data_IF_750433257881
#
_entry.id   IF_750433257881
#
_cell.length_a   1.000
_cell.length_b   1.000
_cell.length_c   1.000
_cell.angle_alpha   90.00
_cell.angle_beta   90.00
_cell.angle_gamma   90.00
#
_symmetry.space_group_name_H-M   'P 1'
#
loop_
_entity.id
_entity.type
_entity.pdbx_description
1 polymer ?
#
# COMPACT_ATOMS: atom_id res chain seq x y z
N UNK A 1 23.93 -3.60 -7.46
CA UNK A 1 22.95 -2.51 -7.91
C UNK A 1 23.84 -0.92 -7.60
N UNK A 2 23.67 -0.12 -7.78
CA UNK A 2 23.80 1.60 -8.15
C UNK A 2 23.28 1.78 -6.52
N UNK A 3 24.33 2.93 -5.49
CA UNK A 3 23.72 3.02 -4.31
C UNK A 3 22.59 3.75 -4.70
N UNK A 4 22.49 5.29 -5.33
CA UNK A 4 21.79 6.06 -6.03
C UNK A 4 20.05 5.18 -6.32
N UNK A 5 20.42 4.18 -7.27
CA UNK A 5 19.27 3.22 -7.63
C UNK A 5 18.75 3.00 -6.57
N UNK A 6 19.53 2.23 -5.63
CA UNK A 6 18.79 1.26 -4.43
C UNK A 6 17.98 2.45 -3.52
N UNK A 7 18.48 3.51 -3.47
CA UNK A 7 17.88 4.56 -2.24
C UNK A 7 16.29 4.67 -2.73
N UNK A 8 16.63 5.12 -4.17
CA UNK A 8 15.18 5.50 -4.90
C UNK A 8 14.27 4.05 -4.79
N UNK A 9 14.95 3.53 -5.01
CA UNK A 9 13.75 1.78 -5.28
C UNK A 9 13.06 1.68 -3.84
N UNK A 10 14.10 2.11 -2.78
CA UNK A 10 13.84 2.17 -1.09
C UNK A 10 13.11 3.12 -0.91
N UNK A 11 13.11 4.44 -1.45
CA UNK A 11 11.78 5.56 -0.92
C UNK A 11 10.67 4.86 -1.96
N UNK A 12 10.36 4.29 -3.16
CA UNK A 12 9.50 4.11 -3.90
C UNK A 12 8.26 3.07 -2.85
N UNK A 13 9.17 2.02 -2.23
CA UNK A 13 8.57 0.88 -1.20
C UNK A 13 8.18 1.42 -0.36
N UNK A 14 8.72 2.36 0.59
CA UNK A 14 7.86 3.05 1.61
C UNK A 14 6.94 3.76 1.31
N UNK A 15 6.71 4.59 -0.13
CA UNK A 15 5.75 5.15 -0.17
C UNK A 15 4.52 4.13 -0.55
N UNK A 16 4.74 3.26 -1.65
CA UNK A 16 3.44 2.06 -1.36
C UNK A 16 3.55 1.49 -0.32
N UNK A 17 3.73 1.06 0.25
CA UNK A 17 3.38 0.87 1.66
C UNK A 17 2.77 1.34 2.76
N UNK A 18 2.74 2.92 2.67
CA UNK A 18 2.73 4.04 3.72
C UNK A 18 0.86 3.85 2.93
N UNK A 19 0.99 4.38 1.41
CA UNK A 19 0.13 4.36 0.75
C UNK A 19 -1.10 2.70 1.13
N UNK A 20 -0.61 1.64 1.73
CA UNK A 20 -1.35 0.73 2.12
C UNK A 20 -1.70 1.02 3.43
N UNK A 21 -0.99 1.37 4.34
CA UNK A 21 -1.27 1.55 5.51
C UNK A 21 -2.75 2.49 5.37
N UNK A 22 -2.81 3.72 4.74
CA UNK A 22 -3.54 4.77 4.95
C UNK A 22 -4.91 3.73 4.26
N UNK A 23 -4.96 3.28 3.02
CA UNK A 23 -5.77 2.64 2.62
C UNK A 23 -6.72 1.48 3.76
N UNK A 24 -5.85 0.97 4.47
CA UNK A 24 -6.45 0.12 5.43
C UNK A 24 -6.97 0.85 6.88
N UNK A 25 -6.57 2.01 6.76
CA UNK A 25 -6.87 3.03 7.94
C UNK A 25 -8.40 3.35 7.37
N UNK A 26 -8.77 3.62 6.52
CA UNK A 26 -9.57 4.21 5.06
C UNK A 26 -10.78 2.81 5.21
N UNK A 27 -10.29 1.63 5.06
CA UNK A 27 -11.11 0.74 5.03
C UNK A 27 -11.59 0.30 6.49
N UNK A 28 -10.87 0.51 7.79
CA UNK A 28 -11.57 0.16 9.12
C UNK A 28 -12.29 1.23 9.34
N UNK A 29 -12.61 2.25 9.11
CA UNK A 29 -13.04 2.99 9.34
C UNK A 29 -14.92 3.11 8.13
N UNK A 30 -14.75 2.71 7.16
CA UNK A 30 -15.78 2.15 6.92
C UNK A 30 -16.47 0.93 7.26
N UNK A 31 -15.81 0.20 7.73
CA UNK A 31 -16.03 -1.35 8.07
C UNK A 31 -16.93 -0.61 9.41
N UNK A 32 -15.98 0.40 10.22
CA UNK A 32 -17.18 0.48 11.55
C UNK A 32 -18.39 1.12 11.41
N UNK A 33 -18.54 1.60 10.42
CA UNK A 33 -19.67 2.57 9.77
C UNK A 33 -20.84 1.90 9.35
N UNK A 34 -20.14 0.50 8.80
CA UNK A 34 -21.24 -0.38 8.05
C UNK A 34 -21.02 -0.17 6.82
N UNK A 35 -20.26 0.15 5.88
CA UNK A 35 -20.33 0.22 4.52
C UNK A 35 -19.56 -0.95 3.88
N UNK A 36 -19.90 -2.03 3.65
CA UNK A 36 -19.20 -3.00 3.41
C UNK A 36 -18.51 -3.14 1.99
N UNK A 37 -19.08 -2.39 1.33
CA UNK A 37 -18.44 -1.96 -0.35
C UNK A 37 -17.31 -1.34 -0.05
N UNK A 38 -17.44 0.18 0.32
CA UNK A 38 -16.50 0.56 0.39
C UNK A 38 -15.29 0.19 1.47
N UNK A 39 -15.43 -0.44 2.42
CA UNK A 39 -14.74 -1.24 3.09
C UNK A 39 -13.72 -2.56 2.25
N UNK A 40 -14.22 -3.28 1.53
CA UNK A 40 -13.39 -4.04 0.81
C UNK A 40 -12.77 -2.96 -0.41
N UNK A 41 -13.59 -2.39 -0.75
CA UNK A 41 -12.84 -1.71 -1.95
C UNK A 41 -11.13 -0.97 -1.67
N UNK A 42 -11.19 -0.31 -0.55
CA UNK A 42 -10.16 0.47 0.47
C UNK A 42 -9.32 -0.98 0.51
N UNK A 43 -10.09 -2.21 1.24
CA UNK A 43 -8.66 -3.42 1.67
C UNK A 43 -8.35 -4.11 0.44
N UNK A 44 -9.06 -4.04 -1.05
CA UNK A 44 -8.63 -4.25 -2.31
C UNK A 44 -7.42 -3.39 -2.65
N UNK A 45 -7.33 -2.06 -2.29
CA UNK A 45 -6.51 -1.35 -2.82
C UNK A 45 -5.28 -1.30 -1.73
N UNK A 46 -5.79 -1.29 -0.95
CA UNK A 46 -4.40 -2.12 0.06
C UNK A 46 -3.42 -3.00 -0.37
N UNK A 47 -4.20 -4.01 -0.47
CA UNK A 47 -3.46 -4.90 -0.96
C UNK A 47 -2.49 -4.72 -2.52
N UNK A 48 -3.64 -3.89 -3.74
CA UNK A 48 -3.00 -3.58 -4.48
C UNK A 48 -1.02 -2.90 -4.08
N UNK A 49 -1.65 -1.99 -3.41
CA UNK A 49 -0.26 -1.43 -2.79
C UNK A 49 0.86 -1.98 -2.50
N UNK A 50 0.40 -3.23 -1.53
CA UNK A 50 1.37 -4.35 -1.23
C UNK A 50 1.93 -4.78 -2.16
N UNK A 51 1.12 -5.43 -3.21
CA UNK A 51 1.75 -5.86 -4.45
C UNK A 51 2.46 -5.37 -5.44
N UNK A 52 2.72 -3.72 -5.34
CA UNK A 52 3.66 -3.01 -5.73
C UNK A 52 4.97 -3.26 -4.96
N UNK A 53 4.75 -2.97 -3.94
CA UNK A 53 5.67 -2.88 -2.81
C UNK A 53 6.79 -4.02 -3.29
N UNK A 54 6.04 -5.41 -3.26
CA UNK A 54 7.08 -6.39 -3.14
C UNK A 54 7.15 -6.69 -4.54
N UNK A 55 6.89 -5.76 -5.99
CA UNK A 55 7.70 -5.55 -6.85
C UNK A 55 8.94 -4.70 -6.98
N UNK A 56 8.78 -4.11 -6.03
CA UNK A 56 10.04 -3.17 -6.36
C UNK A 56 10.92 -3.91 -5.47
N UNK A 57 10.68 -4.50 -4.35
CA UNK A 57 11.44 -5.35 -3.41
C UNK A 57 12.42 -6.58 -4.73
N UNK A 58 12.17 -7.29 -5.79
CA UNK A 58 12.23 -8.10 -6.33
C UNK A 58 13.64 -7.69 -7.19
N UNK A 59 13.83 -6.22 -7.45
CA UNK A 59 14.76 -5.55 -8.21
C UNK A 59 15.87 -5.83 -7.34
#
# INVERSE_FOLDING_TARGET
MEKRLQELLEDQVNKELWSAYLYLDIAEFYRAKGFDGLHSWFEHQAQEEIEHAEKFMEF
#
